data_IF_970666274452
#
_entry.id   IF_970666274452
#
_cell.length_a   1.000
_cell.length_b   1.000
_cell.length_c   1.000
_cell.angle_alpha   90.00
_cell.angle_beta   90.00
_cell.angle_gamma   90.00
#
_symmetry.space_group_name_H-M   'P 1'
#
loop_
_entity.id
_entity.type
_entity.pdbx_description
1 polymer ?
#
# COMPACT_ATOMS: atom_id res chain seq x y z
N UNK A 1 -60.53 -38.00 -37.39
CA UNK A 1 -58.82 -37.08 -36.85
C UNK A 1 -59.54 -35.88 -35.95
N UNK A 2 -59.20 -36.17 -35.11
CA UNK A 2 -59.63 -35.51 -33.60
C UNK A 2 -58.40 -34.42 -33.77
N UNK A 3 -59.07 -33.24 -33.98
CA UNK A 3 -58.45 -32.34 -33.96
C UNK A 3 -58.13 -31.37 -32.63
N UNK A 4 -56.64 -32.15 -32.12
CA UNK A 4 -56.68 -31.64 -30.27
C UNK A 4 -56.23 -29.67 -30.71
N UNK A 5 -57.16 -29.25 -30.00
CA UNK A 5 -57.13 -27.81 -29.74
C UNK A 5 -55.80 -27.65 -29.13
N UNK A 6 -54.96 -26.71 -29.30
CA UNK A 6 -53.82 -26.46 -29.23
C UNK A 6 -54.22 -25.20 -27.97
N UNK A 7 -53.93 -25.77 -26.94
CA UNK A 7 -53.94 -24.87 -25.80
C UNK A 7 -52.71 -23.83 -25.81
N UNK A 8 -53.09 -22.55 -25.53
CA UNK A 8 -51.75 -21.17 -25.73
C UNK A 8 -51.75 -20.48 -24.13
N UNK A 9 -50.96 -20.17 -24.80
CA UNK A 9 -50.38 -19.20 -23.18
C UNK A 9 -51.90 -17.87 -22.59
N UNK A 10 -52.46 -17.78 -23.48
CA UNK A 10 -53.65 -16.93 -23.30
C UNK A 10 -54.63 -17.54 -22.57
N UNK A 11 -54.65 -18.79 -22.72
CA UNK A 11 -56.21 -20.35 -22.49
C UNK A 11 -55.36 -20.32 -20.90
N UNK A 12 -53.70 -20.51 -20.39
CA UNK A 12 -54.21 -20.77 -19.24
C UNK A 12 -54.06 -19.56 -18.04
N UNK A 13 -53.46 -18.35 -18.86
CA UNK A 13 -53.66 -16.85 -17.87
C UNK A 13 -55.37 -16.50 -17.50
N UNK A 14 -56.45 -16.69 -18.28
CA UNK A 14 -57.85 -17.19 -18.51
C UNK A 14 -57.93 -17.87 -17.18
N UNK A 15 -57.62 -18.87 -17.39
CA UNK A 15 -58.14 -20.27 -16.62
C UNK A 15 -57.29 -19.75 -15.05
N UNK A 16 -56.47 -19.16 -15.10
CA UNK A 16 -55.84 -18.60 -13.57
C UNK A 16 -56.52 -17.59 -13.51
N UNK A 17 -56.90 -16.88 -13.57
CA UNK A 17 -57.97 -15.38 -13.58
C UNK A 17 -59.34 -15.97 -12.79
N UNK A 18 -59.89 -17.01 -13.89
CA UNK A 18 -61.21 -17.12 -13.51
C UNK A 18 -60.87 -18.07 -11.83
N UNK A 19 -59.76 -19.03 -11.94
CA UNK A 19 -59.70 -19.40 -10.69
C UNK A 19 -59.53 -18.27 -9.37
N UNK A 20 -58.90 -17.31 -9.67
CA UNK A 20 -58.63 -16.62 -8.64
C UNK A 20 -59.99 -15.62 -8.13
N UNK A 21 -60.70 -15.73 -9.08
CA UNK A 21 -62.17 -14.88 -8.58
C UNK A 21 -62.95 -15.73 -8.28
N UNK A 22 -62.51 -16.75 -8.76
CA UNK A 22 -64.04 -17.81 -8.04
C UNK A 22 -63.67 -18.76 -6.95
N UNK A 23 -62.10 -19.09 -6.67
CA UNK A 23 -61.91 -19.84 -5.68
C UNK A 23 -60.89 -19.02 -4.70
N UNK A 24 -60.69 -17.79 -4.98
CA UNK A 24 -59.93 -16.86 -4.16
C UNK A 24 -58.45 -16.87 -3.88
N UNK A 25 -57.95 -17.82 -4.83
CA UNK A 25 -56.30 -18.05 -4.87
C UNK A 25 -55.44 -17.27 -5.53
N UNK A 26 -54.90 -17.24 -4.32
CA UNK A 26 -53.65 -15.95 -4.46
C UNK A 26 -52.43 -16.00 -5.45
N UNK A 27 -51.71 -15.25 -5.94
CA UNK A 27 -50.57 -15.77 -7.00
C UNK A 27 -49.68 -16.70 -6.32
N UNK A 28 -49.28 -16.29 -5.16
CA UNK A 28 -48.65 -17.21 -3.87
C UNK A 28 -49.20 -18.94 -3.83
N UNK A 29 -50.17 -18.95 -3.98
CA UNK A 29 -51.17 -20.30 -4.01
C UNK A 29 -50.28 -20.98 -5.21
N UNK A 30 -50.58 -20.35 -6.47
CA UNK A 30 -50.21 -20.64 -7.59
C UNK A 30 -48.69 -21.19 -7.94
N UNK A 31 -47.66 -20.43 -7.85
CA UNK A 31 -46.06 -20.60 -7.55
C UNK A 31 -46.09 -21.33 -6.37
N UNK A 32 -46.79 -21.86 -5.88
CA UNK A 32 -46.26 -22.91 -4.33
C UNK A 32 -46.76 -24.59 -5.21
N UNK A 33 -47.30 -24.65 -5.93
CA UNK A 33 -47.75 -25.55 -6.73
C UNK A 33 -46.61 -26.39 -7.24
N UNK A 34 -46.68 -27.79 -7.21
CA UNK A 34 -45.28 -28.71 -7.56
C UNK A 34 -44.97 -28.66 -8.94
N UNK A 35 -46.00 -27.89 -10.06
CA UNK A 35 -46.00 -28.57 -11.56
C UNK A 35 -45.86 -27.27 -12.35
N UNK A 36 -45.83 -26.02 -11.30
CA UNK A 36 -45.63 -24.63 -11.82
C UNK A 36 -44.15 -24.44 -11.29
N UNK A 37 -43.75 -24.98 -10.00
CA UNK A 37 -42.37 -25.00 -9.52
C UNK A 37 -41.24 -25.83 -11.27
N UNK A 38 -42.31 -27.09 -11.71
CA UNK A 38 -40.86 -27.68 -12.36
C UNK A 38 -40.77 -27.38 -13.45
N UNK A 39 -41.96 -26.04 -14.06
CA UNK A 39 -41.88 -25.49 -14.92
C UNK A 39 -41.23 -23.69 -15.17
N UNK A 40 -41.20 -23.10 -14.24
CA UNK A 40 -40.90 -21.54 -13.50
C UNK A 40 -40.19 -21.31 -14.58
N UNK A 41 -39.01 -21.88 -14.82
CA UNK A 41 -37.40 -21.52 -15.37
C UNK A 41 -37.61 -22.52 -16.52
N UNK A 42 -38.33 -23.31 -17.14
CA UNK A 42 -37.97 -23.97 -18.22
C UNK A 42 -37.70 -23.29 -19.40
N UNK A 43 -36.48 -23.29 -20.47
CA UNK A 43 -36.37 -22.39 -21.29
C UNK A 43 -35.89 -20.87 -20.81
N UNK A 44 -35.34 -20.56 -19.67
CA UNK A 44 -34.94 -19.18 -19.11
C UNK A 44 -33.46 -19.90 -18.88
N UNK A 45 -32.40 -19.13 -19.13
CA UNK A 45 -30.91 -18.60 -18.85
C UNK A 45 -30.84 -18.48 -17.71
N UNK A 46 -29.65 -18.70 -16.79
CA UNK A 46 -29.52 -18.65 -15.67
C UNK A 46 -29.52 -17.04 -15.22
N UNK A 47 -29.04 -16.13 -15.93
CA UNK A 47 -29.10 -14.46 -15.47
C UNK A 47 -30.34 -14.07 -15.77
N UNK A 48 -31.70 -14.88 -17.02
CA UNK A 48 -32.53 -14.50 -16.29
C UNK A 48 -33.71 -14.80 -15.10
N UNK A 49 -33.36 -16.36 -14.77
CA UNK A 49 -33.70 -16.52 -13.48
C UNK A 49 -33.46 -16.15 -12.82
N UNK A 50 -32.36 -15.21 -12.35
CA UNK A 50 -31.96 -14.63 -10.96
C UNK A 50 -31.35 -12.92 -11.44
N UNK A 51 -32.17 -12.17 -12.32
CA UNK A 51 -32.16 -10.81 -12.85
C UNK A 51 -32.30 -10.06 -11.21
N UNK A 52 -33.18 -9.96 -11.00
CA UNK A 52 -33.64 -9.33 -9.85
C UNK A 52 -32.60 -9.48 -8.75
N UNK A 53 -32.15 -10.72 -8.46
CA UNK A 53 -31.17 -10.51 -7.45
C UNK A 53 -29.63 -9.60 -7.79
N UNK A 54 -29.55 -9.96 -9.24
CA UNK A 54 -28.41 -9.55 -9.96
C UNK A 54 -28.84 -8.40 -9.70
N UNK A 55 -29.92 -7.47 -9.95
CA UNK A 55 -29.94 -6.05 -10.02
C UNK A 55 -29.94 -5.28 -8.74
N UNK A 56 -30.26 -6.28 -7.62
CA UNK A 56 -30.45 -5.96 -6.42
C UNK A 56 -28.90 -5.70 -5.64
N UNK A 57 -28.09 -7.04 -6.14
CA UNK A 57 -26.82 -7.46 -5.88
C UNK A 57 -25.68 -5.77 -6.30
N UNK A 58 -26.20 -5.66 -8.09
CA UNK A 58 -25.62 -4.06 -8.39
C UNK A 58 -26.11 -2.95 -7.73
N UNK A 59 -27.16 -2.84 -7.54
CA UNK A 59 -27.77 -1.60 -6.83
C UNK A 59 -26.95 -1.38 -5.34
N UNK A 60 -26.79 -2.81 -4.74
CA UNK A 60 -26.36 -2.71 -2.87
C UNK A 60 -25.12 -2.18 -3.48
N UNK A 61 -23.96 -2.95 -4.01
CA UNK A 61 -22.83 -2.73 -4.81
C UNK A 61 -22.90 -0.62 -4.96
N UNK A 62 -23.75 -0.31 -5.85
CA UNK A 62 -23.31 1.27 -6.03
C UNK A 62 -24.01 2.07 -5.06
N UNK A 63 -25.36 1.68 -4.15
CA UNK A 63 -25.86 2.68 -3.62
C UNK A 63 -25.40 2.26 -1.74
N UNK A 64 -24.65 1.14 -1.99
CA UNK A 64 -24.03 0.84 -0.29
C UNK A 64 -22.80 0.55 -0.13
N UNK A 65 -22.54 -0.28 -0.89
CA UNK A 65 -21.01 -0.77 -1.11
C UNK A 65 -19.66 0.19 -1.52
N UNK A 66 -20.16 0.98 -2.58
CA UNK A 66 -19.11 1.72 -3.30
C UNK A 66 -19.29 3.20 -2.23
N UNK A 67 -20.07 3.55 -2.08
CA UNK A 67 -20.27 4.75 -0.82
C UNK A 67 -19.55 4.52 0.28
N UNK A 68 -20.13 3.43 1.12
CA UNK A 68 -19.33 2.87 2.24
C UNK A 68 -18.01 2.97 2.71
N UNK A 69 -17.41 2.00 1.45
CA UNK A 69 -16.33 1.53 1.36
C UNK A 69 -15.50 2.79 0.83
N UNK A 70 -15.89 3.98 0.02
CA UNK A 70 -15.63 5.70 -0.08
C UNK A 70 -15.40 6.59 1.32
N UNK A 71 -16.66 6.07 2.24
CA UNK A 71 -16.82 6.84 3.26
C UNK A 71 -15.79 6.44 4.72
N UNK A 72 -15.78 4.57 3.90
CA UNK A 72 -14.38 3.94 5.38
C UNK A 72 -13.34 4.50 4.93
N UNK A 73 -12.71 4.68 3.46
CA UNK A 73 -11.74 4.96 3.21
C UNK A 73 -11.46 6.39 3.42
N UNK A 74 -12.41 7.63 3.24
CA UNK A 74 -12.54 8.58 3.63
C UNK A 74 -12.22 9.04 5.20
N UNK A 75 -12.81 7.87 6.08
CA UNK A 75 -12.73 8.12 7.70
C UNK A 75 -11.12 7.76 8.17
N UNK A 76 -10.66 6.60 7.03
CA UNK A 76 -9.56 6.25 7.85
C UNK A 76 -8.30 6.71 7.29
N UNK A 77 -8.61 7.04 6.12
CA UNK A 77 -7.20 7.09 5.27
C UNK A 77 -7.50 8.74 4.03
N UNK A 78 -8.37 9.55 4.85
CA UNK A 78 -8.08 10.87 4.12
C UNK A 78 -8.31 12.14 5.54
N UNK A 79 -7.75 12.99 4.80
CA UNK A 79 -7.53 14.28 5.81
C UNK A 79 -8.68 15.01 5.58
N UNK A 80 -9.91 14.52 4.61
CA UNK A 80 -10.93 15.49 4.98
C UNK A 80 -11.71 14.78 5.97
N UNK A 81 -12.07 13.25 6.01
CA UNK A 81 -12.28 12.53 7.47
C UNK A 81 -11.66 13.35 8.42
N UNK A 82 -10.43 13.45 8.78
CA UNK A 82 -9.70 13.85 9.58
C UNK A 82 -9.92 15.41 10.41
N UNK A 83 -9.95 16.40 8.88
CA UNK A 83 -10.62 17.32 8.85
C UNK A 83 -11.61 17.70 9.73
N UNK A 84 -12.49 17.21 9.11
CA UNK A 84 -14.17 17.28 9.54
C UNK A 84 -14.10 16.68 11.10
N UNK A 85 -13.62 15.81 11.49
CA UNK A 85 -13.19 15.34 12.95
C UNK A 85 -12.62 15.98 13.99
N UNK A 86 -11.18 16.26 13.36
CA UNK A 86 -10.71 17.52 14.17
C UNK A 86 -11.12 18.73 14.36
N UNK A 87 -12.30 19.63 13.26
CA UNK A 87 -13.29 20.80 13.48
C UNK A 87 -14.28 20.59 13.97
N UNK A 88 -14.99 18.49 14.34
CA UNK A 88 -15.48 18.09 15.30
C UNK A 88 -15.25 18.52 16.80
N UNK A 89 -13.90 18.05 16.76
CA UNK A 89 -13.01 17.80 18.20
C UNK A 89 -12.64 19.03 19.04
N UNK A 90 -12.15 20.25 17.72
CA UNK A 90 -12.29 21.39 18.23
C UNK A 90 -13.32 22.43 18.37
N UNK A 91 -14.43 22.00 17.82
CA UNK A 91 -15.46 22.52 18.76
C UNK A 91 -16.06 22.01 20.18
N UNK A 92 -15.22 20.67 20.58
CA UNK A 92 -15.35 20.13 21.98
C UNK A 92 -14.19 20.66 22.47
N UNK A 93 -12.83 21.32 22.12
CA UNK A 93 -12.12 21.55 22.90
C UNK A 93 -10.49 20.98 23.14
N UNK A 94 -9.92 20.47 21.90
CA UNK A 94 -9.11 19.61 21.74
C UNK A 94 -8.00 19.55 20.56
N UNK A 95 -7.17 20.19 20.85
CA UNK A 95 -6.41 20.84 19.75
C UNK A 95 -4.98 20.16 19.15
N UNK A 96 -5.10 19.37 17.98
CA UNK A 96 -3.12 19.09 17.96
C UNK A 96 -3.32 19.46 16.43
N UNK A 97 -2.17 20.08 15.80
CA UNK A 97 -2.51 20.58 14.43
C UNK A 97 -1.47 19.77 13.40
N UNK A 98 -2.01 20.23 12.57
CA UNK A 98 -1.57 19.94 10.88
C UNK A 98 -0.26 19.43 10.65
N UNK A 99 0.38 19.00 10.00
CA UNK A 99 1.69 19.22 9.51
C UNK A 99 1.40 19.16 7.93
N UNK A 100 2.30 19.71 7.45
CA UNK A 100 2.13 20.12 5.73
C UNK A 100 1.53 19.09 4.70
N UNK A 101 1.63 17.98 4.90
CA UNK A 101 1.04 17.18 3.85
C UNK A 101 -0.23 16.54 3.64
N UNK A 102 -1.20 17.08 3.46
CA UNK A 102 -3.02 16.97 3.86
C UNK A 102 -3.73 16.42 2.47
N UNK A 103 -3.07 15.71 1.82
CA UNK A 103 -4.44 15.22 0.50
C UNK A 103 -5.67 14.75 0.86
N UNK A 104 -6.75 15.16 0.41
CA UNK A 104 -8.42 14.70 0.42
C UNK A 104 -8.19 13.41 0.09
N UNK A 105 -7.27 12.59 -1.07
CA UNK A 105 -7.47 11.54 -1.41
C UNK A 105 -6.15 10.85 -1.23
N UNK A 106 -5.49 9.87 -0.37
CA UNK A 106 -4.59 9.25 -0.50
C UNK A 106 -4.52 7.97 -1.95
N UNK A 107 -4.22 8.43 -3.13
CA UNK A 107 -3.79 7.47 -4.12
C UNK A 107 -3.24 6.43 -4.06
N UNK A 108 -3.76 5.43 -4.53
CA UNK A 108 -2.91 3.96 -4.03
C UNK A 108 -1.68 3.89 -4.81
N UNK A 109 -0.61 3.08 -4.19
CA UNK A 109 0.62 3.23 -4.74
C UNK A 109 0.44 2.67 -6.12
N UNK A 110 -0.57 1.74 -6.69
CA UNK A 110 -0.46 1.46 -8.06
C UNK A 110 -1.21 2.35 -8.82
N UNK A 111 -1.55 3.29 -8.51
CA UNK A 111 -1.79 4.57 -9.21
C UNK A 111 -1.08 5.76 -8.99
N UNK A 112 0.07 5.73 -8.11
CA UNK A 112 0.75 6.98 -8.39
C UNK A 112 2.07 6.76 -9.24
N UNK A 113 2.67 5.86 -9.56
CA UNK A 113 3.34 5.59 -10.84
C UNK A 113 3.25 5.87 -12.11
N UNK A 114 1.45 5.36 -12.66
CA UNK A 114 1.67 5.92 -13.91
C UNK A 114 0.95 7.44 -13.93
N UNK A 115 0.42 7.85 -12.97
CA UNK A 115 0.09 8.68 -13.15
C UNK A 115 1.26 10.35 -12.48
N UNK A 116 2.41 10.15 -11.98
CA UNK A 116 3.29 10.79 -12.22
C UNK A 116 3.47 11.79 -13.17
N UNK A 117 3.72 13.32 -13.51
CA UNK A 117 4.69 13.63 -14.46
C UNK A 117 5.53 12.69 -14.90
N UNK A 118 5.67 12.05 -16.19
CA UNK A 118 6.52 12.02 -17.40
C UNK A 118 7.54 12.11 -16.87
N UNK A 119 9.08 12.02 -17.56
CA UNK A 119 10.25 12.54 -17.70
C UNK A 119 10.60 12.57 -19.00
N UNK A 120 11.82 13.59 -19.19
CA UNK A 120 12.59 13.61 -20.16
C UNK A 120 12.92 12.24 -20.24
N UNK A 121 13.30 11.91 -20.90
CA UNK A 121 13.90 10.39 -21.68
C UNK A 121 15.50 10.55 -22.38
N UNK A 122 15.51 11.78 -22.48
CA UNK A 122 16.82 12.03 -23.02
C UNK A 122 17.81 12.22 -22.20
N UNK A 123 17.29 12.24 -20.96
CA UNK A 123 18.18 12.31 -19.84
C UNK A 123 18.78 11.20 -19.64
N UNK A 124 17.87 9.89 -19.57
CA UNK A 124 18.59 8.55 -19.09
C UNK A 124 19.33 7.82 -20.51
N UNK A 125 18.60 8.53 -21.76
CA UNK A 125 19.27 8.04 -23.02
C UNK A 125 21.00 7.09 -22.96
N UNK A 126 21.76 7.65 -22.24
CA UNK A 126 23.01 7.14 -22.74
C UNK A 126 23.40 6.44 -20.81
N UNK A 127 22.39 6.14 -20.37
CA UNK A 127 22.49 5.47 -18.87
C UNK A 127 22.67 3.75 -19.64
N UNK A 128 23.76 3.66 -19.08
CA UNK A 128 23.97 1.59 -20.17
C UNK A 128 23.97 0.84 -18.34
N UNK A 129 24.45 1.26 -17.37
CA UNK A 129 24.32 0.77 -15.99
C UNK A 129 24.74 1.67 -14.86
N UNK A 130 25.19 0.97 -13.97
CA UNK A 130 25.75 1.64 -12.67
C UNK A 130 27.23 2.60 -12.75
N UNK A 131 27.49 3.53 -12.47
CA UNK A 131 28.88 3.90 -12.47
C UNK A 131 29.38 3.74 -10.96
N UNK A 132 30.72 3.51 -10.67
CA UNK A 132 31.34 3.34 -9.82
C UNK A 132 32.38 4.16 -9.43
N UNK A 133 32.10 4.79 -8.26
CA UNK A 133 33.49 5.81 -7.72
C UNK A 133 33.60 5.97 -7.10
N UNK A 134 34.90 6.67 -6.47
CA UNK A 134 35.52 6.85 -4.78
C UNK A 134 36.08 8.33 -5.44
N UNK A 135 36.74 8.72 -3.99
CA UNK A 135 37.52 10.03 -3.59
C UNK A 135 36.73 11.00 -4.30
N UNK A 136 35.46 11.34 -4.46
CA UNK A 136 34.36 12.47 -5.19
C UNK A 136 34.23 13.70 -4.85
N UNK A 137 34.67 14.94 -4.53
CA UNK A 137 34.38 16.02 -4.32
C UNK A 137 32.72 15.97 -4.19
N UNK A 138 32.64 17.37 -3.09
CA UNK A 138 31.25 17.98 -3.44
C UNK A 138 30.86 18.70 -4.66
N UNK A 139 32.12 18.94 -5.54
CA UNK A 139 31.75 19.80 -6.85
C UNK A 139 31.60 19.09 -7.88
N UNK A 140 32.24 17.72 -7.68
CA UNK A 140 32.55 16.95 -8.60
C UNK A 140 30.56 15.69 -8.84
N UNK A 141 30.17 15.29 -7.08
CA UNK A 141 29.19 15.12 -7.37
C UNK A 141 28.04 15.90 -8.11
N UNK A 142 28.12 17.25 -7.64
CA UNK A 142 26.82 18.32 -7.64
C UNK A 142 26.69 18.28 -9.55
N UNK A 143 28.00 18.62 -10.32
CA UNK A 143 28.19 18.27 -11.73
C UNK A 143 27.72 17.32 -12.30
N UNK A 144 28.02 16.04 -11.84
CA UNK A 144 28.01 14.91 -12.92
C UNK A 144 26.95 13.71 -12.29
N UNK A 145 26.66 14.62 -10.95
CA UNK A 145 25.33 12.76 -10.63
C UNK A 145 24.00 13.58 -10.00
N UNK A 146 24.43 14.31 -9.04
CA UNK A 146 22.87 14.84 -7.95
C UNK A 146 21.96 15.40 -8.89
N UNK A 147 21.76 16.01 -9.94
CA UNK A 147 20.85 16.04 -10.59
C UNK A 147 21.00 15.35 -12.53
N UNK A 148 21.53 14.01 -11.93
CA UNK A 148 21.23 13.70 -13.32
C UNK A 148 20.50 12.33 -13.11
N UNK A 149 20.13 11.26 -14.17
CA UNK A 149 19.74 10.11 -14.18
C UNK A 149 20.31 9.32 -13.57
N UNK A 150 22.02 9.07 -13.85
CA UNK A 150 23.37 8.48 -13.80
C UNK A 150 23.20 7.95 -12.45
N UNK A 151 22.64 6.46 -12.52
CA UNK A 151 23.23 5.39 -11.07
C UNK A 151 24.74 5.54 -11.16
N UNK A 152 25.10 6.13 -9.79
CA UNK A 152 26.47 5.74 -8.71
C UNK A 152 26.67 5.14 -7.43
N UNK A 153 27.63 4.16 -7.65
CA UNK A 153 27.74 3.64 -6.05
C UNK A 153 29.25 3.92 -5.50
N UNK A 154 29.46 4.76 -4.89
CA UNK A 154 30.70 5.64 -3.87
C UNK A 154 31.09 4.47 -3.16
N UNK A 155 31.95 3.87 -3.41
CA UNK A 155 32.57 2.40 -2.51
C UNK A 155 33.14 3.32 -1.37
N UNK A 156 33.76 4.43 -1.05
CA UNK A 156 34.24 5.08 0.26
C UNK A 156 33.06 5.53 0.67
N UNK A 157 31.90 5.52 0.38
CA UNK A 157 31.18 6.87 1.20
C UNK A 157 30.77 6.62 2.09
N UNK A 158 31.21 5.31 3.08
CA UNK A 158 30.66 5.43 4.22
C UNK A 158 32.47 5.46 5.21
N UNK A 159 32.94 6.01 4.89
CA UNK A 159 34.23 6.37 4.96
C UNK A 159 34.52 6.88 6.70
N UNK A 160 34.72 5.79 7.82
CA UNK A 160 34.77 6.77 9.47
C UNK A 160 33.45 6.06 9.66
N UNK A 161 32.87 5.76 9.34
CA UNK A 161 31.44 5.04 9.58
C UNK A 161 31.50 3.52 10.74
N UNK A 162 31.38 3.77 11.81
CA UNK A 162 31.36 2.65 12.92
C UNK A 162 29.73 1.90 13.08
N UNK A 163 29.20 1.67 11.79
CA UNK A 163 27.94 1.07 11.67
C UNK A 163 28.09 -0.01 11.65
N UNK A 164 29.06 -0.38 10.73
CA UNK A 164 29.61 -1.72 10.38
C UNK A 164 29.91 -3.12 11.48
N UNK A 165 30.29 -2.30 12.21
CA UNK A 165 30.83 -3.01 13.69
C UNK A 165 29.39 -3.09 14.38
N UNK A 166 29.10 -1.99 14.60
CA UNK A 166 27.87 -1.72 15.16
C UNK A 166 26.50 -2.67 14.97
N UNK A 167 25.62 -1.90 14.04
CA UNK A 167 24.88 -2.55 13.90
C UNK A 167 24.24 -3.31 13.59
N UNK A 168 23.64 -4.10 15.02
CA UNK A 168 22.61 -5.72 14.74
C UNK A 168 21.29 -5.65 14.93
N UNK A 169 20.51 -6.49 14.81
CA UNK A 169 19.50 -7.04 15.59
C UNK A 169 19.08 -6.78 16.87
N UNK A 170 20.15 -6.89 17.40
CA UNK A 170 20.16 -6.70 18.75
C UNK A 170 21.11 -5.50 19.67
N UNK A 171 21.62 -4.67 18.80
CA UNK A 171 21.44 -3.21 18.93
C UNK A 171 20.63 -2.69 18.62
N UNK A 172 19.91 -2.59 17.53
CA UNK A 172 18.70 -1.83 17.57
C UNK A 172 17.46 -2.26 18.45
N UNK A 173 17.29 -3.58 18.94
CA UNK A 173 16.43 -3.84 19.82
C UNK A 173 16.66 -3.13 21.26
N UNK A 174 17.86 -2.95 21.18
CA UNK A 174 18.25 -2.13 22.34
C UNK A 174 17.72 -0.90 22.60
N UNK A 175 17.70 0.14 21.10
CA UNK A 175 17.73 1.00 21.28
C UNK A 175 16.19 1.43 21.19
N UNK A 176 15.18 0.59 20.75
CA UNK A 176 13.83 0.47 20.35
C UNK A 176 13.34 -0.54 21.97
N UNK A 177 13.87 -0.58 22.87
CA UNK A 177 13.52 -1.85 23.77
C UNK A 177 12.14 -1.51 23.87
N UNK A 178 11.57 -2.97 24.82
CA UNK A 178 10.14 -2.44 25.57
C UNK A 178 9.82 -1.47 26.33
N UNK A 179 8.68 -0.84 26.20
CA UNK A 179 8.31 0.24 26.71
C UNK A 179 9.16 1.55 27.05
N UNK A 180 10.05 1.57 26.06
CA UNK A 180 11.01 2.97 25.88
C UNK A 180 9.91 3.65 24.77
N UNK A 181 10.22 5.01 25.19
CA UNK A 181 9.78 6.08 24.71
C UNK A 181 9.49 6.06 23.08
N UNK A 182 11.06 5.46 22.18
CA UNK A 182 11.45 5.53 21.12
C UNK A 182 10.70 4.33 20.34
N UNK A 183 10.45 3.48 21.26
CA UNK A 183 9.44 2.34 20.65
C UNK A 183 7.71 2.76 20.38
N UNK A 184 8.13 3.29 21.34
CA UNK A 184 6.22 4.07 21.45
C UNK A 184 6.17 4.99 20.57
N UNK A 185 6.58 5.80 20.47
CA UNK A 185 6.79 6.84 19.51
C UNK A 185 6.69 6.41 18.04
N UNK A 186 7.53 5.54 17.65
CA UNK A 186 8.15 4.64 16.85
C UNK A 186 6.58 3.95 16.22
N UNK A 187 6.07 3.00 16.80
CA UNK A 187 5.01 2.28 16.73
C UNK A 187 3.68 3.44 16.57
N UNK A 188 3.92 4.64 16.86
CA UNK A 188 2.27 5.20 17.13
C UNK A 188 2.87 6.15 15.84
N UNK A 189 3.74 7.05 15.40
CA UNK A 189 3.80 8.24 14.90
C UNK A 189 4.94 7.94 13.16
N UNK A 190 5.66 6.83 13.34
CA UNK A 190 6.58 5.81 12.26
C UNK A 190 5.97 5.62 11.12
N UNK A 191 6.61 5.60 9.89
CA UNK A 191 6.01 4.48 8.72
C UNK A 191 6.99 2.98 8.98
N UNK A 192 6.45 2.04 9.29
CA UNK A 192 6.59 1.09 9.01
C UNK A 192 6.75 -0.15 7.63
N UNK A 193 7.50 -0.44 7.08
CA UNK A 193 7.31 -1.37 6.07
C UNK A 193 7.61 -3.46 6.30
N UNK A 194 6.25 -3.90 6.26
CA UNK A 194 6.87 -5.24 6.61
C UNK A 194 6.52 -6.23 5.38
N UNK A 195 7.43 -5.97 4.33
CA UNK A 195 7.84 -6.59 3.01
C UNK A 195 7.69 -7.79 3.10
N UNK A 196 6.65 -8.92 2.86
CA UNK A 196 6.50 -10.52 2.59
C UNK A 196 6.36 -10.74 4.15
N UNK A 197 6.06 -9.76 5.50
CA UNK A 197 5.83 -10.47 6.52
C UNK A 197 4.86 -10.03 7.10
N UNK A 198 4.41 -10.77 8.32
CA UNK A 198 2.95 -10.46 9.19
C UNK A 198 3.75 -9.62 10.43
N UNK A 199 4.35 -8.89 10.55
CA UNK A 199 4.75 -7.96 11.53
C UNK A 199 3.49 -6.56 11.27
N UNK A 200 3.08 -6.43 12.20
CA UNK A 200 2.18 -5.13 12.44
C UNK A 200 2.87 -3.70 12.29
N UNK A 201 3.53 -3.99 13.33
CA UNK A 201 4.62 -2.61 13.39
C UNK A 201 6.35 -3.06 14.07
N UNK A 202 6.94 -2.16 14.29
CA UNK A 202 8.10 -2.21 14.79
C UNK A 202 7.98 -3.07 16.54
N UNK A 203 7.12 -2.88 17.20
CA UNK A 203 7.20 -3.46 18.29
C UNK A 203 6.74 -5.18 18.09
N UNK A 204 6.08 -5.66 17.23
CA UNK A 204 5.92 -6.83 17.00
C UNK A 204 7.32 -7.67 16.43
N UNK A 205 8.18 -6.95 15.71
CA UNK A 205 9.24 -6.85 15.12
C UNK A 205 10.35 -7.13 16.09
N UNK A 206 10.80 -6.52 16.93
CA UNK A 206 11.58 -6.63 17.75
C UNK A 206 11.18 -7.49 18.85
N UNK A 207 10.05 -8.00 19.05
CA UNK A 207 9.34 -9.25 19.85
C UNK A 207 9.38 -10.61 19.55
N UNK A 208 10.18 -11.02 17.91
CA UNK A 208 10.67 -11.99 17.45
C UNK A 208 11.44 -12.81 18.37
N UNK A 209 11.59 -14.39 18.62
CA UNK A 209 12.31 -15.07 19.20
C UNK A 209 13.16 -15.14 18.37
N UNK A 210 14.54 -15.26 19.12
CA UNK A 210 16.21 -15.21 18.89
C UNK A 210 16.48 -16.33 18.05
N UNK A 211 15.88 -17.40 17.69
CA UNK A 211 15.86 -18.54 16.47
C UNK A 211 15.25 -17.73 15.46
N UNK A 212 14.43 -16.84 15.34
CA UNK A 212 13.57 -16.47 14.17
C UNK A 212 14.51 -15.33 13.64
N UNK A 213 15.13 -14.66 14.55
CA UNK A 213 15.66 -13.60 14.46
C UNK A 213 17.23 -13.79 13.80
N UNK A 214 17.79 -15.07 14.08
CA UNK A 214 18.74 -15.98 13.67
C UNK A 214 18.44 -16.49 12.50
N UNK A 215 17.35 -16.61 11.94
CA UNK A 215 17.15 -16.82 10.53
C UNK A 215 16.87 -18.57 10.70
N UNK A 216 16.38 -19.31 11.73
CA UNK A 216 15.64 -20.38 12.17
C UNK A 216 13.88 -19.73 11.72
N UNK A 217 13.22 -20.31 10.78
CA UNK A 217 11.65 -20.37 10.54
C UNK A 217 11.96 -19.54 8.99
N UNK A 218 10.80 -18.85 9.15
CA UNK A 218 10.12 -17.90 7.84
C UNK A 218 11.50 -16.46 7.79
N UNK A 219 11.68 -16.72 6.49
CA UNK A 219 12.37 -14.86 6.42
C UNK A 219 11.52 -13.92 6.74
N UNK A 220 12.44 -12.84 6.83
CA UNK A 220 12.10 -11.34 7.02
C UNK A 220 12.67 -9.94 6.60
N UNK A 221 12.21 -9.17 6.12
CA UNK A 221 13.00 -8.09 5.90
C UNK A 221 11.75 -6.79 5.40
N UNK A 222 12.30 -6.01 6.66
CA UNK A 222 11.34 -5.10 7.33
C UNK A 222 12.47 -3.65 6.94
N UNK A 223 11.80 -2.17 6.89
CA UNK A 223 11.98 -0.99 6.99
C UNK A 223 11.10 -0.02 7.90
N UNK A 224 11.71 0.62 8.51
CA UNK A 224 11.26 1.96 9.09
C UNK A 224 11.84 3.01 9.59
N UNK A 225 10.89 3.79 9.56
CA UNK A 225 11.86 5.75 9.65
C UNK A 225 11.89 5.84 11.29
N UNK A 226 13.15 6.38 11.58
CA UNK A 226 13.53 6.58 12.94
C UNK A 226 13.08 8.41 12.82
N UNK A 227 11.56 8.30 13.08
CA UNK A 227 11.31 9.91 13.43
C UNK A 227 11.33 10.22 14.88
N UNK A 228 11.85 8.99 15.62
CA UNK A 228 12.05 9.47 17.04
C UNK A 228 13.81 10.33 17.52
N UNK A 229 13.21 11.64 18.16
CA UNK A 229 14.85 12.27 17.91
C UNK A 229 16.26 11.77 18.62
N UNK A 230 15.48 10.72 20.08
CA UNK A 230 16.97 10.57 20.86
C UNK A 230 16.88 9.14 20.06
N UNK A 231 16.40 8.35 19.63
CA UNK A 231 16.83 7.23 18.84
C UNK A 231 17.58 7.70 17.27
N UNK A 232 17.44 8.52 16.91
CA UNK A 232 17.77 9.22 15.32
C UNK A 232 19.27 9.76 15.83
N UNK A 233 19.55 10.24 17.38
CA UNK A 233 20.35 11.22 17.50
C UNK A 233 21.41 9.63 18.36
N UNK A 234 21.08 8.61 18.89
CA UNK A 234 21.62 7.16 19.13
C UNK A 234 22.50 6.69 18.22
N UNK A 235 21.23 6.38 17.20
CA UNK A 235 22.07 5.69 15.24
C UNK A 235 23.09 7.05 14.80
N UNK A 236 22.64 8.11 15.00
CA UNK A 236 23.76 9.01 14.08
C UNK A 236 25.46 8.73 15.22
N UNK A 237 25.62 8.28 16.05
CA UNK A 237 27.10 8.41 16.56
C UNK A 237 27.55 7.65 15.54
N UNK A 238 27.36 6.46 14.87
CA UNK A 238 27.90 5.59 14.01
C UNK A 238 27.69 5.68 12.50
N UNK A 239 26.99 6.74 11.61
CA UNK A 239 27.38 7.23 10.75
C UNK A 239 26.90 8.65 10.43
N UNK A 240 27.70 9.57 9.34
CA UNK A 240 27.38 10.78 9.06
C UNK A 240 27.27 10.95 8.08
N UNK A 241 26.88 11.98 7.22
CA UNK A 241 26.52 12.51 5.94
C UNK A 241 27.74 11.99 5.22
N UNK A 242 27.64 11.18 4.34
CA UNK A 242 28.89 10.65 3.47
C UNK A 242 29.60 12.40 2.86
N UNK A 243 30.96 11.81 3.02
CA UNK A 243 31.69 13.28 2.70
C UNK A 243 31.27 14.15 1.25
N UNK A 244 31.25 13.14 0.33
CA UNK A 244 31.17 14.09 -1.00
C UNK A 244 29.39 14.53 -1.11
N UNK A 245 28.90 14.51 -0.16
CA UNK A 245 27.66 14.97 -0.23
C UNK A 245 27.75 16.37 0.56
N UNK A 246 26.92 17.47 -0.39
CA UNK A 246 26.93 19.01 0.47
C UNK A 246 25.82 18.94 1.62
N UNK A 247 26.14 19.51 2.57
CA UNK A 247 25.52 20.07 3.78
C UNK A 247 24.13 20.30 3.26
N UNK A 248 24.07 21.35 2.20
CA UNK A 248 23.01 21.96 1.34
C UNK A 248 21.59 21.12 1.05
N UNK A 249 22.25 19.87 0.77
CA UNK A 249 21.37 18.92 0.57
C UNK A 249 20.61 17.64 1.22
N UNK A 250 21.24 17.58 2.89
CA UNK A 250 20.77 17.07 3.75
C UNK A 250 19.82 17.62 4.62
N UNK A 251 18.20 17.84 4.01
CA UNK A 251 17.04 18.03 4.49
C UNK A 251 16.50 16.99 5.44
N UNK A 252 16.89 15.87 5.22
CA UNK A 252 15.76 15.14 5.74
C UNK A 252 16.41 14.73 7.77
N UNK A 253 15.42 14.75 8.34
CA UNK A 253 15.33 15.05 9.73
C UNK A 253 15.23 13.24 10.33
N UNK A 254 14.80 12.47 9.27
CA UNK A 254 14.27 11.11 9.50
C UNK A 254 15.31 10.69 8.65
N UNK A 255 16.11 9.58 9.18
CA UNK A 255 16.69 8.36 8.69
C UNK A 255 15.87 6.97 8.56
N UNK A 256 15.91 5.93 7.37
CA UNK A 256 15.53 5.01 7.14
C UNK A 256 16.19 3.70 7.34
N UNK A 257 15.98 2.60 8.32
CA UNK A 257 16.71 1.51 8.62
C UNK A 257 15.91 0.45 7.75
N UNK A 258 16.58 -0.20 6.53
CA UNK A 258 16.29 -1.30 6.26
C UNK A 258 17.16 -2.83 6.94
N UNK A 259 16.43 -4.07 7.32
CA UNK A 259 17.18 -5.10 7.69
C UNK A 259 16.33 -6.45 7.55
N UNK A 260 17.20 -7.17 6.99
CA UNK A 260 16.47 -8.68 6.70
C UNK A 260 17.51 -10.00 6.50
N UNK A 261 16.95 -10.80 6.54
CA UNK A 261 17.36 -12.00 5.50
C UNK A 261 17.48 -11.92 4.28
N UNK A 262 18.19 -13.47 3.83
CA UNK A 262 18.19 -13.35 2.43
C UNK A 262 17.00 -13.90 2.22
N UNK A 263 15.91 -13.47 0.71
CA UNK A 263 15.00 -13.90 0.30
C UNK A 263 14.31 -12.75 0.10
N UNK A 264 13.30 -12.13 0.79
CA UNK A 264 12.62 -11.39 0.57
C UNK A 264 13.05 -9.88 0.59
N UNK A 265 12.63 -8.53 -0.31
CA UNK A 265 12.84 -7.22 -0.33
C UNK A 265 11.70 -6.58 -0.63
N UNK A 266 12.36 -5.17 -1.04
CA UNK A 266 10.99 -4.25 -1.31
C UNK A 266 10.90 -4.49 -2.95
N UNK A 267 9.28 -4.48 -3.35
CA UNK A 267 8.93 -4.34 -4.80
C UNK A 267 9.37 -3.65 -5.59
N UNK A 268 9.26 -3.77 -7.41
CA UNK A 268 9.74 -2.89 -7.86
C UNK A 268 9.14 -1.36 -7.67
N UNK A 269 9.68 -0.08 -7.50
CA UNK A 269 8.41 0.83 -6.68
C UNK A 269 9.11 2.38 -7.80
N UNK A 270 8.72 3.66 -7.47
CA UNK A 270 9.32 4.58 -7.45
C UNK A 270 9.65 5.67 -6.07
N UNK A 271 10.32 5.86 -5.48
CA UNK A 271 10.20 6.21 -3.94
C UNK A 271 10.04 8.01 -4.92
N UNK A 272 8.93 8.73 -4.30
CA UNK A 272 8.67 10.26 -4.42
C UNK A 272 9.27 10.92 -3.50
N UNK A 273 10.78 10.95 -3.19
CA UNK A 273 11.49 11.68 -2.18
C UNK A 273 11.67 13.26 -2.77
N UNK A 274 11.06 14.35 -1.84
CA UNK A 274 11.38 15.47 -2.36
C UNK A 274 12.76 16.50 -2.42
N UNK A 275 13.53 15.40 -2.06
CA UNK A 275 15.09 15.60 -1.99
C UNK A 275 16.02 14.48 -2.11
N UNK A 276 17.30 14.70 -2.43
CA UNK A 276 17.87 13.54 -2.78
C UNK A 276 17.95 12.46 -1.81
N UNK A 277 17.74 11.60 -2.82
CA UNK A 277 17.90 10.06 -1.54
C UNK A 277 19.10 9.27 -1.54
N UNK A 278 19.76 9.05 -1.10
CA UNK A 278 21.23 8.03 -0.63
C UNK A 278 21.01 7.16 -0.49
N UNK A 279 21.59 5.48 -0.01
CA UNK A 279 21.47 4.58 0.28
C UNK A 279 23.05 4.00 0.45
N UNK A 280 23.04 3.26 2.04
CA UNK A 280 24.34 2.61 2.79
C UNK A 280 24.03 1.25 2.87
N UNK A 281 25.13 0.44 2.17
CA UNK A 281 24.88 -0.69 2.60
C UNK A 281 26.08 -1.19 3.33
N UNK A 282 25.41 -1.10 4.79
CA UNK A 282 26.35 -1.16 6.08
C UNK A 282 26.76 -2.69 6.28
N UNK A 283 25.94 -3.49 6.45
CA UNK A 283 25.75 -4.87 6.57
C UNK A 283 25.41 -5.77 5.70
N UNK A 284 26.34 -7.16 5.19
CA UNK A 284 25.29 -8.19 4.43
C UNK A 284 25.75 -7.74 2.95
N UNK A 285 24.76 -8.07 2.17
CA UNK A 285 24.55 -7.84 0.51
C UNK A 285 22.99 -7.52 0.34
N UNK A 286 22.86 -6.77 -0.85
CA UNK A 286 22.10 -6.14 -1.31
C UNK A 286 21.69 -6.06 -2.76
N UNK A 287 21.10 -6.82 -3.48
CA UNK A 287 20.64 -6.62 -4.94
C UNK A 287 19.70 -5.48 -5.39
N UNK A 288 20.02 -4.93 -5.96
CA UNK A 288 19.43 -3.21 -6.61
C UNK A 288 18.92 -3.90 -7.81
N UNK A 289 18.25 -3.81 -8.26
CA UNK A 289 17.00 -3.67 -9.66
C UNK A 289 16.59 -2.61 -10.33
N UNK A 290 17.65 -1.64 -11.39
CA UNK A 290 16.99 -0.49 -11.54
C UNK A 290 16.59 -0.78 -12.99
N UNK A 291 15.57 -0.03 -13.22
CA UNK A 291 14.88 0.05 -14.51
C UNK A 291 14.46 1.49 -14.96
N UNK A 292 14.32 1.74 -16.27
CA UNK A 292 14.13 3.04 -16.61
C UNK A 292 12.49 3.45 -16.44
N UNK A 293 12.61 4.50 -16.03
CA UNK A 293 11.19 4.96 -16.00
C UNK A 293 9.97 4.34 -17.38
N UNK A 294 9.00 4.31 -16.81
CA UNK A 294 8.08 2.83 -17.73
C UNK A 294 7.63 4.01 -19.07
N UNK A 295 8.04 5.50 -18.80
CA UNK A 295 7.17 6.29 -20.11
C UNK A 295 8.57 6.18 -21.31
N UNK A 296 10.01 5.83 -20.82
CA UNK A 296 10.90 5.26 -21.54
C UNK A 296 11.11 4.47 -22.15
N UNK A 297 10.36 3.62 -22.14
CA UNK A 297 10.02 2.09 -22.84
C UNK A 297 9.67 2.28 -24.36
N UNK A 298 10.71 3.16 -25.10
CA UNK A 298 10.02 3.31 -26.56
C UNK A 298 11.52 3.41 -27.41
#
# INVERSE_FOLDING_TARGET
>A
MTVTEEITVKDFYTLIKKAQTDLGISDEDIERLPTVKSIKWEGKRWTQRNAEIIYAGIAFLFIIGLPSSLYVTIRKETELGKTLLTSYYNYYGDNQGLDEESCVYRMSEFLQDPFRPPVDCNECKNVTGIKYVNNLTHAEFLDQYAFSMQPVLIKDGQNGWTAKETFSYNYFSSVYSPDSEALEKVTRDCQFFPYQTKFSDLSEFFNMSEKRANGEGDPWYVGWSNCDGKAANELRKHYKLPYFLPPELDHSKTDWVFMGLPGYGANMHIDFVGTLSWQAQVKGLKKWILETPPECFG
#
